data_IF_048078545469
#
_entry.id   IF_048078545469
#
_cell.length_a   1.000
_cell.length_b   1.000
_cell.length_c   1.000
_cell.angle_alpha   90.00
_cell.angle_beta   90.00
_cell.angle_gamma   90.00
#
_symmetry.space_group_name_H-M   'P 1'
#
loop_
_entity.id
_entity.type
_entity.pdbx_description
1 polymer ?
#
# COMPACT_ATOMS: atom_id res chain seq x y z
N UNK A 1 -8.31 10.38 -6.77
CA UNK A 1 -8.31 10.27 -5.31
C UNK A 1 -9.68 11.10 -5.01
N UNK A 2 -10.64 10.94 -3.78
CA UNK A 2 -11.84 11.47 -3.44
C UNK A 2 -11.41 12.99 -3.67
N UNK A 3 -12.63 14.06 -3.85
CA UNK A 3 -12.69 15.20 -3.25
C UNK A 3 -12.64 15.62 -1.69
N UNK A 4 -12.90 14.58 -1.50
CA UNK A 4 -13.07 14.94 0.16
C UNK A 4 -11.91 14.64 0.72
N UNK A 5 -10.92 13.62 0.44
CA UNK A 5 -9.77 13.17 1.04
C UNK A 5 -8.42 14.21 0.85
N UNK A 6 -8.87 15.13 -0.05
CA UNK A 6 -7.65 16.17 -0.63
C UNK A 6 -8.57 17.64 0.31
N UNK A 7 -10.11 17.97 0.95
CA UNK A 7 -10.17 18.53 1.53
C UNK A 7 -10.45 19.01 3.08
N UNK A 8 -10.63 17.29 2.90
CA UNK A 8 -10.48 17.57 4.69
C UNK A 8 -9.17 17.75 5.67
N UNK A 9 -8.67 18.32 6.47
CA UNK A 9 -7.14 18.46 7.27
C UNK A 9 -7.58 17.11 7.69
N UNK A 10 -6.70 16.34 8.23
CA UNK A 10 -6.22 15.19 9.04
C UNK A 10 -6.64 14.10 8.55
N UNK A 11 -7.26 13.41 7.55
CA UNK A 11 -7.27 12.41 6.82
C UNK A 11 -6.53 11.63 6.13
N UNK A 12 -5.18 12.27 5.80
CA UNK A 12 -4.56 11.86 5.73
C UNK A 12 -3.15 11.46 6.51
N UNK A 13 -2.79 10.47 6.21
CA UNK A 13 -1.24 10.16 7.09
C UNK A 13 0.12 10.11 6.36
N UNK A 14 0.80 10.64 7.54
CA UNK A 14 2.21 11.01 6.77
C UNK A 14 3.10 9.15 6.61
N UNK A 15 2.60 8.72 7.31
CA UNK A 15 3.14 7.34 7.55
C UNK A 15 2.09 5.66 7.44
N UNK A 16 2.61 4.65 7.50
CA UNK A 16 1.79 3.46 7.04
C UNK A 16 1.75 3.16 8.74
N UNK A 17 2.39 3.53 9.74
CA UNK A 17 2.48 3.29 11.24
C UNK A 17 1.51 4.12 11.60
N UNK A 18 1.87 5.35 11.44
CA UNK A 18 0.71 6.27 12.04
C UNK A 18 -0.46 6.38 11.72
N UNK A 19 -1.32 5.70 10.06
CA UNK A 19 -2.12 4.95 9.83
C UNK A 19 -2.37 4.13 10.79
N UNK A 20 -1.76 3.04 10.57
CA UNK A 20 -1.97 1.85 11.71
C UNK A 20 -2.70 2.22 12.87
N UNK A 21 -2.03 2.65 13.93
CA UNK A 21 -2.12 3.40 14.62
C UNK A 21 -3.25 3.84 15.31
N UNK A 22 -3.98 4.82 14.19
CA UNK A 22 -5.02 5.06 14.05
C UNK A 22 -6.22 4.32 14.07
N UNK A 23 -5.92 3.51 13.13
CA UNK A 23 -6.79 2.23 13.04
C UNK A 23 -7.12 1.83 13.91
N UNK A 24 -6.11 1.26 14.76
CA UNK A 24 -6.47 0.66 16.43
C UNK A 24 -6.49 1.73 17.26
N UNK A 25 -7.11 2.61 17.37
CA UNK A 25 -8.38 3.76 18.26
C UNK A 25 -9.26 3.35 17.74
N UNK A 26 -9.71 3.08 16.53
CA UNK A 26 -10.90 3.64 15.95
C UNK A 26 -11.78 4.36 15.21
N UNK A 27 -13.09 4.63 14.64
CA UNK A 27 -12.81 5.35 14.06
C UNK A 27 -12.72 5.87 12.68
N UNK A 28 -11.52 4.97 12.25
CA UNK A 28 -11.03 5.40 10.94
C UNK A 28 -10.29 3.58 10.20
N UNK A 29 -10.48 4.46 8.97
CA UNK A 29 -10.63 3.39 8.05
C UNK A 29 -8.96 3.70 7.57
N UNK A 30 -8.41 2.74 7.20
CA UNK A 30 -6.85 3.49 6.22
C UNK A 30 -6.80 2.30 5.12
N UNK A 31 -6.95 3.38 4.17
CA UNK A 31 -6.58 2.71 2.58
C UNK A 31 -4.95 2.23 2.82
N UNK A 32 -4.90 0.93 2.34
CA UNK A 32 -3.62 0.30 2.46
C UNK A 32 -3.31 -0.51 0.84
N UNK A 33 -2.08 -0.29 0.24
CA UNK A 33 -1.44 -1.79 -0.92
C UNK A 33 -2.37 -2.89 -0.11
N UNK A 34 -2.81 -3.99 -1.19
CA UNK A 34 -3.33 -5.62 -1.09
C UNK A 34 -2.42 -6.10 -0.22
N UNK A 35 -0.97 -5.95 -0.69
CA UNK A 35 0.15 -6.87 -0.12
C UNK A 35 0.69 -6.39 1.63
N UNK A 36 0.55 -5.16 1.41
CA UNK A 36 0.54 -4.28 2.74
C UNK A 36 -0.42 -4.83 3.86
N UNK A 37 -2.03 -4.40 2.96
CA UNK A 37 -3.17 -5.41 3.81
C UNK A 37 -2.82 -6.13 4.76
N UNK A 38 -2.19 -7.44 3.71
CA UNK A 38 -2.42 -8.78 4.37
C UNK A 38 -0.83 -8.93 5.12
N UNK A 39 0.04 -8.24 4.95
CA UNK A 39 0.78 -8.19 5.67
C UNK A 39 1.00 -7.78 7.08
N UNK A 40 -0.07 -6.96 7.51
CA UNK A 40 -0.27 -6.18 8.77
C UNK A 40 -1.37 -6.82 9.49
N UNK A 41 -2.19 -7.67 8.39
CA UNK A 41 -3.66 -8.00 8.96
C UNK A 41 -3.50 -9.77 9.66
N UNK A 42 -2.60 -10.19 8.87
CA UNK A 42 -1.66 -11.26 9.21
C UNK A 42 -0.63 -11.37 10.17
N UNK A 43 -0.44 -10.14 11.27
CA UNK A 43 0.59 -9.92 12.32
C UNK A 43 -0.17 -9.55 13.30
N UNK A 44 -1.54 -9.07 13.30
CA UNK A 44 -2.07 -8.44 14.27
C UNK A 44 -3.75 -8.50 14.16
N UNK A 45 -3.60 -9.35 14.94
CA UNK A 45 -5.60 -10.19 15.29
C UNK A 45 -6.30 -9.13 15.39
N UNK A 46 -5.99 -7.85 15.81
CA UNK A 46 -6.69 -6.77 16.13
C UNK A 46 -7.31 -5.83 14.68
N UNK A 47 -6.59 -6.17 13.65
CA UNK A 47 -6.89 -5.82 12.38
C UNK A 47 -7.32 -6.43 11.57
N UNK A 48 -9.08 -5.70 10.92
CA UNK A 48 -9.34 -6.76 9.70
C UNK A 48 -9.52 -5.88 8.66
N UNK A 49 -9.72 -6.81 7.49
CA UNK A 49 -9.87 -6.39 6.40
C UNK A 49 -11.05 -5.86 5.80
N UNK A 50 -11.36 -4.86 4.90
CA UNK A 50 -12.69 -4.03 5.12
C UNK A 50 -12.72 -4.44 3.54
N UNK A 51 -13.95 -4.97 3.08
CA UNK A 51 -13.83 -4.76 1.38
C UNK A 51 -12.56 -5.96 0.94
N UNK A 52 -13.28 -6.00 -0.56
CA UNK A 52 -11.75 -6.36 -1.56
C UNK A 52 -10.90 -5.25 -2.33
N UNK A 53 -10.35 -5.89 -3.37
CA UNK A 53 -9.80 -5.23 -4.05
C UNK A 53 -9.94 -3.85 -5.12
N UNK A 54 -9.75 -2.78 -5.08
CA UNK A 54 -10.43 -1.83 -5.77
C UNK A 54 -10.04 -1.98 -7.62
N UNK A 55 -8.34 -2.02 -7.66
CA UNK A 55 -7.31 -1.60 -8.98
C UNK A 55 -6.25 -3.02 -8.44
N UNK A 56 -6.40 -3.66 -9.79
CA UNK A 56 -4.91 -4.88 -10.15
C UNK A 56 -3.86 -3.83 -10.18
N UNK A 57 -2.76 -3.53 -9.24
CA UNK A 57 -1.58 -2.79 -9.40
C UNK A 57 -0.30 -3.35 -8.97
N UNK A 58 0.67 -3.18 -9.47
CA UNK A 58 1.94 -4.42 -9.50
C UNK A 58 2.97 -3.79 -9.06
N UNK A 59 3.83 -4.27 -8.26
CA UNK A 59 5.43 -3.51 -8.24
C UNK A 59 6.33 -3.89 -9.37
N UNK A 60 7.30 -2.92 -9.63
CA UNK A 60 8.01 -2.82 -10.75
C UNK A 60 9.32 -2.12 -10.58
N UNK A 61 10.27 -2.83 -10.98
CA UNK A 61 11.44 -1.83 -10.85
C UNK A 61 12.04 -0.96 -11.63
N UNK A 62 12.20 0.21 -11.13
CA UNK A 62 12.58 1.25 -11.79
C UNK A 62 14.00 1.83 -12.31
N UNK A 63 14.31 1.60 -13.37
CA UNK A 63 15.39 1.58 -13.88
C UNK A 63 15.54 2.84 -14.94
N UNK A 64 17.24 3.89 -14.84
CA UNK A 64 17.67 4.75 -15.78
C UNK A 64 17.38 3.96 -17.60
N UNK A 65 16.77 5.36 -18.48
CA UNK A 65 16.92 4.89 -19.35
C UNK A 65 17.57 4.35 -20.19
N UNK A 66 18.08 3.67 -20.78
CA UNK A 66 19.08 2.88 -21.38
C UNK A 66 19.93 2.47 -20.22
N UNK A 67 19.58 1.94 -19.48
CA UNK A 67 19.83 0.92 -18.31
C UNK A 67 20.96 -0.92 -18.88
N UNK A 68 22.00 -0.88 -18.90
CA UNK A 68 22.04 -2.64 -19.56
C UNK A 68 21.62 -3.33 -18.98
N UNK A 69 21.08 -3.28 -17.41
CA UNK A 69 20.83 -4.18 -16.08
C UNK A 69 19.21 -4.30 -16.31
N UNK A 70 18.64 -3.75 -17.28
CA UNK A 70 17.44 -4.17 -17.48
C UNK A 70 17.18 -5.48 -18.01
N UNK A 71 18.04 -6.29 -18.79
CA UNK A 71 17.86 -7.41 -19.60
C UNK A 71 18.42 -8.97 -18.15
N UNK A 72 19.96 -7.92 -17.92
CA UNK A 72 20.22 -9.14 -16.61
C UNK A 72 18.91 -9.71 -15.67
N UNK A 73 18.28 -7.91 -15.06
CA UNK A 73 17.35 -8.25 -13.94
C UNK A 73 16.02 -8.83 -14.46
N UNK A 74 15.85 -8.71 -15.97
CA UNK A 74 14.31 -9.46 -16.37
C UNK A 74 14.73 -11.38 -16.86
N UNK A 75 15.94 -11.61 -16.78
CA UNK A 75 16.55 -12.91 -16.98
C UNK A 75 16.55 -13.84 -15.50
N UNK A 76 16.59 -12.68 -14.17
CA UNK A 76 16.72 -13.34 -13.31
C UNK A 76 15.21 -13.24 -12.24
N UNK A 77 14.51 -12.53 -12.97
CA UNK A 77 13.09 -12.48 -12.50
C UNK A 77 12.00 -13.78 -13.34
N UNK A 78 12.48 -15.03 -12.30
CA UNK A 78 11.12 -16.12 -12.96
C UNK A 78 9.66 -15.73 -12.55
N UNK A 79 8.97 -15.99 -13.52
CA UNK A 79 8.02 -15.85 -13.61
C UNK A 79 7.20 -17.46 -13.34
#
# INVERSE_FOLDING_TARGET
MNKYMESEEGVLMNSTESGIERVKKGDYAFILESTLNEYYTQRNCDLVRLGGFWDPRGYGIGLPIGSKFITDIFGQICF
#
